data_IF_674803428327
#
_entry.id   IF_674803428327
#
_cell.length_a   1.000
_cell.length_b   1.000
_cell.length_c   1.000
_cell.angle_alpha   90.00
_cell.angle_beta   90.00
_cell.angle_gamma   90.00
#
_symmetry.space_group_name_H-M   'P 1'
#
loop_
_entity.id
_entity.type
_entity.pdbx_description
1 polymer ?
#
# COMPACT_ATOMS: atom_id res chain seq x y z
N UNK A 1 10.03 15.69 1.06
CA UNK A 1 10.43 15.96 2.26
C UNK A 1 12.06 15.84 2.71
N UNK A 2 12.82 14.61 2.17
CA UNK A 2 14.00 14.66 2.38
C UNK A 2 14.38 13.56 3.89
N UNK A 3 13.81 12.94 3.83
CA UNK A 3 13.77 12.59 5.73
C UNK A 3 14.36 11.04 5.36
N UNK A 4 13.87 10.57 4.78
CA UNK A 4 14.23 9.11 4.20
C UNK A 4 15.76 8.84 3.53
N UNK A 5 16.12 10.06 2.84
CA UNK A 5 17.33 10.59 1.84
C UNK A 5 18.18 10.89 3.14
N UNK A 6 18.18 11.61 4.46
CA UNK A 6 18.74 11.71 5.85
C UNK A 6 18.59 10.69 6.73
N UNK A 7 17.70 9.72 6.72
CA UNK A 7 18.05 8.67 7.78
C UNK A 7 18.86 7.98 6.82
N UNK A 8 18.94 7.27 5.60
CA UNK A 8 19.47 6.75 4.82
C UNK A 8 21.49 7.32 5.03
N UNK A 9 21.94 8.28 4.85
CA UNK A 9 22.92 8.98 4.91
C UNK A 9 23.30 9.02 6.22
N UNK A 10 22.55 9.16 7.43
CA UNK A 10 23.42 8.69 8.77
C UNK A 10 22.57 7.49 9.11
N UNK A 11 22.49 6.52 8.82
CA UNK A 11 22.55 5.08 9.63
C UNK A 11 21.55 4.78 10.37
N UNK A 12 20.46 5.82 10.58
CA UNK A 12 18.87 5.94 10.52
C UNK A 12 18.02 4.86 10.06
N UNK A 13 17.61 4.42 10.81
CA UNK A 13 16.68 3.03 10.49
C UNK A 13 15.24 3.75 10.69
N UNK A 14 14.01 3.52 9.48
CA UNK A 14 13.22 4.38 9.61
C UNK A 14 11.91 2.74 9.99
N UNK A 15 10.99 3.36 10.59
CA UNK A 15 9.91 2.38 11.10
C UNK A 15 8.78 3.10 10.50
N UNK A 16 8.01 2.50 9.64
CA UNK A 16 6.56 3.58 8.67
C UNK A 16 5.59 2.14 9.15
N UNK A 17 4.30 3.04 9.54
CA UNK A 17 3.46 3.13 9.64
C UNK A 17 1.88 3.04 8.86
N UNK A 18 0.85 2.13 9.27
CA UNK A 18 -0.08 2.48 8.27
C UNK A 18 0.25 2.30 6.31
N UNK A 19 1.05 1.29 6.19
CA UNK A 19 1.41 1.50 4.65
C UNK A 19 0.20 0.80 3.71
N UNK A 20 -1.16 0.07 4.35
CA UNK A 20 -2.07 -0.13 3.86
C UNK A 20 -3.62 1.04 3.78
N UNK A 21 -2.72 2.31 4.10
CA UNK A 21 -3.46 3.04 3.71
C UNK A 21 -5.08 2.73 4.63
N UNK A 22 -5.17 2.39 5.85
CA UNK A 22 -6.62 2.14 6.32
C UNK A 22 -7.66 0.97 5.82
N UNK A 23 -6.32 0.09 4.81
CA UNK A 23 -7.33 -0.53 3.91
C UNK A 23 -7.68 0.16 2.46
N UNK A 24 -7.30 0.99 1.95
CA UNK A 24 -7.63 1.77 0.87
C UNK A 24 -7.25 0.91 -0.48
N UNK A 25 -5.32 0.66 0.06
CA UNK A 25 -4.34 0.18 -1.16
C UNK A 25 -4.76 -1.64 -0.45
N UNK A 26 -5.87 -2.24 -0.61
CA UNK A 26 -6.10 -3.91 -0.87
C UNK A 26 -7.39 -3.99 -1.50
N UNK A 27 -7.76 -4.78 -2.03
CA UNK A 27 -8.69 -5.43 -3.40
C UNK A 27 -10.00 -5.11 -2.23
N UNK A 28 -9.95 -4.82 -0.91
CA UNK A 28 -11.65 -4.39 -0.57
C UNK A 28 -12.41 -3.78 -1.31
N UNK A 29 -11.94 -2.92 -1.67
CA UNK A 29 -12.60 -1.31 -2.26
C UNK A 29 -12.81 -1.33 -3.36
N UNK A 30 -11.88 -1.83 -4.08
CA UNK A 30 -12.11 -1.84 -5.87
C UNK A 30 -13.28 -2.48 -5.94
N UNK A 31 -14.39 -2.75 -5.61
CA UNK A 31 -15.60 -3.56 -6.61
C UNK A 31 -17.01 -2.73 -5.57
N UNK A 32 -16.45 -1.68 -4.57
CA UNK A 32 -17.66 -1.25 -3.91
C UNK A 32 -17.26 -0.95 -2.20
N UNK A 33 -18.27 -0.65 -1.66
CA UNK A 33 -17.86 -0.60 0.04
C UNK A 33 -18.68 -1.84 0.92
N UNK A 34 -17.89 -2.86 0.92
CA UNK A 34 -18.36 -4.18 1.82
C UNK A 34 -19.27 -3.37 3.40
N UNK A 35 -20.27 -4.24 3.47
CA UNK A 35 -21.19 -3.95 5.13
C UNK A 35 -20.46 -4.25 5.63
N UNK A 36 -19.56 -5.02 5.78
CA UNK A 36 -18.41 -5.02 6.82
C UNK A 36 -16.68 -4.34 7.14
N UNK A 37 -17.08 -3.96 6.00
CA UNK A 37 -15.74 -2.77 6.03
C UNK A 37 -16.04 -1.70 7.32
N UNK A 38 -14.94 -0.89 7.40
CA UNK A 38 -15.06 0.77 8.32
C UNK A 38 -15.82 1.25 7.39
N UNK A 39 -15.60 1.11 6.47
CA UNK A 39 -16.58 2.57 5.86
C UNK A 39 -18.29 2.12 5.90
N UNK A 40 -18.44 0.61 5.55
CA UNK A 40 -19.96 0.34 5.78
C UNK A 40 -20.39 0.05 6.90
N UNK A 41 -19.07 0.27 7.80
CA UNK A 41 -19.74 0.31 9.35
C UNK A 41 -20.16 1.76 10.04
N UNK A 42 -20.06 2.67 8.74
CA UNK A 42 -20.60 3.87 9.33
C UNK A 42 -18.99 4.97 9.51
N UNK A 43 -18.07 4.50 9.18
CA UNK A 43 -16.72 5.12 9.41
C UNK A 43 -16.98 6.78 8.26
N UNK A 44 -17.68 7.48 8.24
CA UNK A 44 -18.00 8.85 7.62
C UNK A 44 -16.52 9.52 6.84
N UNK A 45 -15.42 9.67 7.99
CA UNK A 45 -14.34 10.16 7.38
C UNK A 45 -13.14 9.52 6.66
N UNK A 46 -13.78 8.38 6.56
CA UNK A 46 -13.12 7.48 5.56
C UNK A 46 -14.12 7.40 4.14
N UNK A 47 -15.63 7.23 4.65
CA UNK A 47 -16.39 7.23 3.50
C UNK A 47 -15.80 8.42 2.69
N UNK A 48 -15.68 9.84 3.03
CA UNK A 48 -15.23 10.45 2.45
C UNK A 48 -14.11 10.87 1.73
N UNK A 49 -13.29 9.99 1.94
CA UNK A 49 -12.14 10.21 0.88
C UNK A 49 -12.16 9.07 -0.40
N UNK A 50 -13.01 7.89 0.06
CA UNK A 50 -13.29 7.17 -1.23
C UNK A 50 -14.46 7.92 -2.17
N UNK A 51 -13.73 9.03 -3.05
CA UNK A 51 -14.70 9.27 -4.16
C UNK A 51 -13.95 8.87 -5.84
N UNK A 52 -14.57 9.18 -6.50
CA UNK A 52 -14.12 8.33 -7.90
C UNK A 52 -13.40 8.60 -8.23
N UNK A 53 -12.27 9.43 -7.82
CA UNK A 53 -10.81 9.97 -8.56
C UNK A 53 -10.00 8.41 -7.53
N UNK A 54 -10.51 8.59 -6.49
CA UNK A 54 -9.79 7.87 -5.83
C UNK A 54 -9.68 6.31 -5.91
N UNK A 55 -10.90 5.92 -6.25
CA UNK A 55 -11.30 4.45 -7.23
C UNK A 55 -10.49 4.56 -8.27
N UNK A 56 -10.86 5.33 -9.18
CA UNK A 56 -9.81 5.52 -10.70
C UNK A 56 -8.62 5.61 -9.95
N UNK A 57 -7.66 5.60 -9.16
CA UNK A 57 -6.60 6.11 -8.92
C UNK A 57 -6.09 4.31 -8.83
N UNK A 58 -7.06 3.41 -7.17
CA UNK A 58 -6.54 2.68 -6.89
C UNK A 58 -6.75 1.13 -7.65
N UNK A 59 -8.21 1.47 -8.79
CA UNK A 59 -7.92 0.44 -9.95
C UNK A 59 -6.59 0.60 -10.92
N UNK A 60 -6.42 1.99 -11.12
CA UNK A 60 -4.84 2.00 -11.98
C UNK A 60 -3.79 1.35 -11.03
N UNK A 61 -3.31 1.60 -9.79
CA UNK A 61 -2.11 0.81 -9.13
C UNK A 61 -2.85 -0.67 -9.00
N UNK A 62 -4.04 -1.27 -8.75
CA UNK A 62 -3.94 -2.72 -8.65
C UNK A 62 -3.59 -3.16 -10.26
N UNK A 63 -3.89 -2.36 -11.31
CA UNK A 63 -3.69 -2.84 -12.58
C UNK A 63 -2.29 -3.24 -12.84
N UNK A 64 -1.12 -2.06 -12.16
CA UNK A 64 0.61 -2.55 -12.01
C UNK A 64 0.75 -3.50 -10.94
N UNK A 65 -0.30 -3.43 -9.95
CA UNK A 65 -0.02 -5.25 -9.11
C UNK A 65 -0.23 -6.36 -9.79
N UNK A 66 -1.23 -6.36 -10.41
CA UNK A 66 -1.55 -7.50 -11.74
C UNK A 66 -0.62 -7.67 -12.26
N UNK A 67 0.20 -6.86 -13.10
CA UNK A 67 1.32 -6.82 -14.19
C UNK A 67 2.56 -7.70 -13.66
N UNK A 68 2.76 -6.94 -12.02
CA UNK A 68 3.72 -7.53 -11.24
C UNK A 68 3.24 -9.24 -10.64
N UNK A 69 2.44 -9.67 -10.31
CA UNK A 69 1.88 -10.91 -9.83
C UNK A 69 1.61 -10.55 -8.72
N UNK A 70 1.37 -9.75 -7.93
CA UNK A 70 1.39 -9.31 -6.98
C UNK A 70 -0.38 -8.73 -6.68
N UNK A 71 -0.87 -8.83 -5.53
CA UNK A 71 -2.02 -8.12 -4.86
C UNK A 71 -2.20 -6.77 -4.66
N UNK A 72 -3.31 -5.63 -4.64
CA UNK A 72 -2.06 -4.52 -4.04
C UNK A 72 -2.29 -4.13 -3.22
N UNK A 73 -2.35 -4.78 -2.17
CA UNK A 73 -1.76 -4.89 -0.51
C UNK A 73 -0.32 -5.23 -0.47
N UNK A 74 -0.13 -6.45 -1.20
CA UNK A 74 1.43 -6.90 -1.41
C UNK A 74 2.41 -5.80 -2.50
N UNK A 75 2.31 -5.13 -3.33
CA UNK A 75 2.51 -4.25 -4.17
C UNK A 75 2.60 -2.67 -3.37
N UNK A 76 2.11 -2.64 -2.48
CA UNK A 76 1.91 -1.37 -1.76
C UNK A 76 2.88 -1.44 -0.46
N UNK A 77 3.18 -3.26 -0.02
CA UNK A 77 4.00 -3.38 0.85
C UNK A 77 5.10 -3.56 0.51
N UNK A 78 5.08 -3.90 -1.03
CA UNK A 78 6.66 -3.76 -1.35
C UNK A 78 7.28 -2.76 -1.59
N UNK A 79 6.67 -1.71 -1.86
CA UNK A 79 6.82 -0.63 -2.25
C UNK A 79 7.57 0.74 -1.32
N UNK A 80 6.87 -0.18 -0.19
CA UNK A 80 7.84 0.72 1.47
C UNK A 80 8.97 0.17 1.26
N UNK A 81 8.88 -1.03 1.41
CA UNK A 81 10.15 -2.23 1.32
C UNK A 81 10.97 -1.12 0.91
N UNK A 82 11.03 -1.23 -0.67
CA UNK A 82 11.81 -0.99 -1.92
C UNK A 82 12.85 0.45 -1.25
N UNK A 83 12.10 1.51 -0.28
CA UNK A 83 13.06 2.78 0.08
C UNK A 83 14.15 1.80 1.30
N UNK A 84 15.52 2.41 0.73
CA UNK A 84 16.39 1.86 1.64
C UNK A 84 16.99 2.46 2.83
N UNK A 85 15.86 3.24 3.28
CA UNK A 85 15.59 3.85 4.62
C UNK A 85 14.76 3.39 5.62
N UNK A 86 13.58 2.23 5.00
CA UNK A 86 12.92 1.55 5.91
C UNK A 86 13.54 0.56 5.66
N UNK A 87 13.89 0.07 7.67
CA UNK A 87 13.79 -1.01 7.96
C UNK A 87 13.08 -1.99 8.43
N UNK A 88 11.52 -1.08 9.29
CA UNK A 88 10.23 -2.14 8.88
C UNK A 88 9.17 -1.45 8.48
N UNK A 89 8.56 -2.32 8.18
CA UNK A 89 6.70 -1.51 8.06
C UNK A 89 6.12 -2.29 9.08
N UNK A 90 5.48 -1.57 9.89
CA UNK A 90 4.33 -2.19 10.78
C UNK A 90 2.70 -1.86 10.30
N UNK A 91 2.40 -3.49 10.25
CA UNK A 91 1.00 -3.94 9.93
C UNK A 91 0.43 -4.43 10.34
N UNK A 92 -1.26 -4.32 10.55
CA UNK A 92 -2.01 -4.29 11.64
C UNK A 92 -2.71 -5.56 10.48
N UNK A 93 -3.08 -6.84 11.25
CA UNK A 93 -3.65 -7.98 10.58
C UNK A 93 -4.59 -8.47 12.06
N UNK A 94 -6.13 -8.48 10.74
CA UNK A 94 -7.00 -9.38 11.64
C UNK A 94 -7.37 -10.47 11.50
N UNK A 95 -6.63 -11.61 10.36
CA UNK A 95 -6.26 -12.74 10.48
C UNK A 95 -5.46 -13.42 10.04
N UNK A 96 -4.75 -14.42 10.62
CA UNK A 96 -3.77 -15.58 10.20
C UNK A 96 -3.25 -15.27 8.54
N UNK A 97 -4.50 -15.56 7.79
CA UNK A 97 -4.59 -15.23 6.19
C UNK A 97 -3.41 -13.87 5.76
N UNK A 98 -4.61 -12.51 6.73
CA UNK A 98 -3.77 -11.74 6.12
C UNK A 98 -2.35 -11.56 6.30
N UNK A 99 -1.66 -11.84 7.52
CA UNK A 99 -0.33 -12.06 7.95
C UNK A 99 0.43 -12.87 6.69
N UNK A 100 -0.20 -13.86 6.31
CA UNK A 100 0.28 -14.87 5.28
C UNK A 100 0.65 -14.02 3.53
N UNK A 101 -0.94 -13.57 3.22
CA UNK A 101 -0.92 -12.37 2.42
C UNK A 101 0.18 -11.36 2.64
N UNK A 102 0.25 -10.50 3.53
CA UNK A 102 1.04 -9.41 3.78
C UNK A 102 2.75 -9.94 3.51
N UNK A 103 2.97 -10.60 3.90
CA UNK A 103 4.50 -11.51 4.19
C UNK A 103 4.86 -12.01 2.77
N UNK A 104 3.64 -12.00 2.06
CA UNK A 104 3.83 -12.41 0.39
C UNK A 104 4.85 -11.49 -0.04
N UNK A 105 4.73 -10.27 0.01
CA UNK A 105 5.51 -8.73 -0.49
C UNK A 105 6.52 -9.32 -0.45
N UNK A 106 7.64 -10.03 0.15
CA UNK A 106 8.95 -10.34 0.26
C UNK A 106 9.61 -11.04 -0.69
N UNK A 107 8.75 -11.45 -1.59
CA UNK A 107 9.00 -12.40 -2.49
C UNK A 107 9.12 -11.49 -3.88
N UNK A 108 8.81 -10.42 -3.86
CA UNK A 108 9.24 -9.22 -4.96
C UNK A 108 9.23 -7.80 -4.73
N UNK A 109 10.78 -7.31 -3.81
CA UNK A 109 10.29 -6.01 -3.58
C UNK A 109 10.91 -5.19 -4.75
N UNK A 110 11.68 -5.32 -5.73
CA UNK A 110 12.02 -4.67 -6.47
C UNK A 110 11.27 -4.46 -7.45
N UNK A 111 11.50 -2.93 -8.35
CA UNK A 111 10.67 -2.05 -8.79
C UNK A 111 11.68 -1.70 -10.13
N UNK A 112 11.07 -1.73 -11.04
CA UNK A 112 11.66 -1.51 -12.73
C UNK A 112 11.50 0.37 -12.29
N UNK A 113 12.25 1.16 -13.14
CA UNK A 113 12.18 3.08 -13.37
C UNK A 113 10.57 3.04 -14.05
N UNK A 114 10.81 2.13 -14.56
CA UNK A 114 8.69 2.30 -15.60
C UNK A 114 7.47 2.10 -14.46
N UNK A 115 7.76 0.74 -13.88
CA UNK A 115 7.28 0.95 -12.69
C UNK A 115 6.98 1.95 -11.64
N UNK A 116 8.04 2.31 -11.03
CA UNK A 116 7.86 3.41 -10.09
C UNK A 116 7.67 4.82 -10.80
N UNK A 117 7.58 4.94 -12.15
CA UNK A 117 7.42 6.34 -12.72
C UNK A 117 5.73 6.01 -13.23
N UNK A 118 4.84 5.05 -13.28
CA UNK A 118 4.19 4.93 -13.28
C UNK A 118 2.97 4.96 -11.85
N UNK A 119 3.75 4.32 -10.80
CA UNK A 119 3.41 4.54 -9.55
C UNK A 119 3.49 5.97 -9.28
N UNK A 120 4.35 6.91 -9.53
CA UNK A 120 4.28 8.25 -9.51
C UNK A 120 3.38 9.39 -10.08
N UNK A 121 3.20 8.60 -11.20
CA UNK A 121 2.08 9.74 -11.68
C UNK A 121 0.61 9.40 -11.41
N UNK A 122 0.62 8.72 -10.50
CA UNK A 122 -1.19 8.29 -9.86
C UNK A 122 -1.29 8.90 -8.22
N UNK A 123 -0.02 9.09 -7.78
CA UNK A 123 0.27 9.61 -6.79
C UNK A 123 -0.04 11.31 -6.23
#
# INVERSE_FOLDING_TARGET
DGLDEYAYENGLGLAVFSPLSQGFLTDRYLNGIPADSRIGKGNTWLGNQLDDAMLTRLNALNQIAKSREQTLSEMALSWCLSNKAVTTVLVGASSPEQIRTNTACLKHLDFSEDELAEIRALL
#
